data_IF_657459461919
#
_entry.id   IF_657459461919
#
_cell.length_a   1.000
_cell.length_b   1.000
_cell.length_c   1.000
_cell.angle_alpha   90.00
_cell.angle_beta   90.00
_cell.angle_gamma   90.00
#
_symmetry.space_group_name_H-M   'P 1'
#
loop_
_entity.id
_entity.type
_entity.pdbx_description
1 polymer ?
#
# COMPACT_ATOMS: atom_id res chain seq x y z
N UNK A 1 -8.71 -0.16 -17.77
CA UNK A 1 -8.46 1.44 -16.88
C UNK A 1 -9.06 1.37 -15.60
N UNK A 2 -8.40 1.48 -14.60
CA UNK A 2 -8.70 1.35 -13.27
C UNK A 2 -9.90 2.50 -13.04
N UNK A 3 -11.73 2.21 -12.29
CA UNK A 3 -12.34 3.59 -12.39
C UNK A 3 -11.74 4.29 -11.25
N UNK A 4 -12.39 5.08 -11.15
CA UNK A 4 -12.41 5.90 -9.93
C UNK A 4 -12.48 5.87 -8.70
N UNK A 5 -13.02 5.37 -8.16
CA UNK A 5 -13.45 4.77 -7.27
C UNK A 5 -12.38 3.19 -6.66
N UNK A 6 -11.78 3.00 -7.36
CA UNK A 6 -10.20 1.86 -6.79
C UNK A 6 -9.42 2.61 -5.96
N UNK A 7 -9.15 1.77 -4.55
CA UNK A 7 -8.55 2.07 -3.72
C UNK A 7 -6.88 3.08 -3.77
N UNK A 8 -6.87 2.33 -4.90
CA UNK A 8 -5.34 3.41 -5.16
C UNK A 8 -5.40 4.74 -5.72
N UNK A 9 -6.59 4.61 -6.91
CA UNK A 9 -6.76 5.98 -7.33
C UNK A 9 -7.48 7.17 -5.87
N UNK A 10 -8.61 6.76 -5.18
CA UNK A 10 -8.47 7.44 -3.69
C UNK A 10 -7.14 7.77 -2.97
N UNK A 11 -6.25 6.91 -3.20
CA UNK A 11 -5.11 7.70 -2.44
C UNK A 11 -4.76 8.48 -3.22
N UNK A 12 -4.43 8.28 -4.26
CA UNK A 12 -3.34 9.47 -5.30
C UNK A 12 -4.48 10.55 -5.35
N UNK A 13 -5.81 10.64 -5.47
CA UNK A 13 -6.65 12.14 -5.19
C UNK A 13 -6.35 12.85 -3.74
N UNK A 14 -5.96 11.57 -2.50
CA UNK A 14 -6.20 12.20 -0.94
C UNK A 14 -4.40 12.56 -1.11
N UNK A 15 -4.02 12.22 -1.54
CA UNK A 15 -2.58 13.07 -1.41
C UNK A 15 -2.36 14.03 -2.44
N UNK A 16 -2.71 14.36 -3.77
CA UNK A 16 -2.69 15.16 -4.62
C UNK A 16 -3.81 16.62 -4.20
N UNK A 17 -4.74 16.06 -2.95
CA UNK A 17 -5.58 17.22 -2.49
C UNK A 17 -4.70 18.13 -1.31
N UNK A 18 -3.73 16.72 -0.56
CA UNK A 18 -3.02 17.18 0.41
C UNK A 18 -1.70 18.36 -0.29
N UNK A 19 -1.46 17.84 -1.56
CA UNK A 19 -0.62 18.89 -2.32
C UNK A 19 -0.93 20.12 -2.66
N UNK A 20 -1.75 19.78 -3.17
CA UNK A 20 -2.54 21.66 -3.36
C UNK A 20 -2.83 22.55 -2.41
N UNK A 21 -3.49 21.75 -1.23
CA UNK A 21 -3.25 22.44 0.15
C UNK A 21 -2.28 23.06 0.52
N UNK A 22 -1.27 22.61 0.46
CA UNK A 22 0.16 23.14 0.90
C UNK A 22 0.60 24.02 -0.35
N UNK A 23 0.39 23.93 -1.60
CA UNK A 23 1.43 24.95 -3.04
C UNK A 23 0.00 26.08 -2.61
N UNK A 24 -0.86 26.41 -2.25
CA UNK A 24 -1.96 26.97 -2.58
C UNK A 24 -1.26 28.63 -1.35
N UNK A 25 -0.40 28.01 -0.19
CA UNK A 25 -0.52 28.28 0.33
C UNK A 25 1.28 28.96 0.45
N UNK A 26 1.87 28.01 -0.02
CA UNK A 26 3.46 28.42 0.55
C UNK A 26 3.73 27.09 -1.40
N UNK A 27 3.78 28.21 -2.23
CA UNK A 27 4.47 27.52 -3.84
C UNK A 27 5.62 27.56 -3.57
N UNK A 28 6.50 27.37 -2.41
CA UNK A 28 8.07 26.69 -2.78
C UNK A 28 7.90 25.59 -1.87
N UNK A 29 7.07 25.09 -1.17
CA UNK A 29 6.56 23.86 -0.18
C UNK A 29 6.94 22.79 -0.80
N UNK A 30 8.15 21.96 -0.36
CA UNK A 30 8.43 20.77 -0.75
C UNK A 30 7.71 19.73 0.41
N UNK A 31 6.65 18.83 -0.12
CA UNK A 31 5.90 18.29 0.18
C UNK A 31 5.65 16.84 -0.20
N UNK A 32 6.03 15.61 0.51
CA UNK A 32 6.02 14.46 0.12
C UNK A 32 4.84 13.42 1.18
N UNK A 33 3.87 13.02 0.09
CA UNK A 33 2.99 12.55 0.79
C UNK A 33 2.06 11.09 0.19
N UNK A 34 2.51 10.25 1.19
CA UNK A 34 1.92 8.95 0.52
C UNK A 34 0.71 8.12 1.53
N UNK A 35 -0.22 8.21 0.77
CA UNK A 35 -1.41 7.81 1.26
C UNK A 35 -1.65 6.69 0.85
N UNK A 36 -2.27 5.32 1.79
CA UNK A 36 -1.70 3.99 1.57
C UNK A 36 -3.65 3.27 1.92
N UNK A 37 -4.28 3.05 1.18
CA UNK A 37 -5.51 2.24 1.80
C UNK A 37 -4.79 0.59 1.60
N UNK A 38 -5.17 -0.13 2.43
CA UNK A 38 -4.78 -1.44 3.03
C UNK A 38 -6.35 -1.96 3.38
N UNK A 39 -6.42 -3.09 2.54
CA UNK A 39 -7.69 -4.20 3.72
C UNK A 39 -6.85 -5.14 4.25
N UNK A 40 -6.69 -5.66 5.31
CA UNK A 40 -6.52 -7.13 6.18
C UNK A 40 -7.66 -7.76 5.95
N UNK A 41 -7.34 -9.03 5.21
CA UNK A 41 -7.90 -10.31 5.94
C UNK A 41 -7.83 -11.24 6.44
N UNK A 42 -7.53 -11.14 8.08
CA UNK A 42 -6.87 -12.01 8.84
C UNK A 42 -7.68 -12.14 10.13
N UNK A 43 -7.60 -13.57 10.32
CA UNK A 43 -7.77 -13.90 11.87
C UNK A 43 -6.72 -13.28 13.08
N UNK A 44 -5.33 -12.86 12.43
CA UNK A 44 -4.35 -13.11 13.03
C UNK A 44 -4.29 -11.69 14.31
N UNK A 45 -3.94 -11.83 15.27
CA UNK A 45 -3.97 -10.72 16.31
C UNK A 45 -2.63 -10.06 16.14
N UNK A 46 -2.25 -9.02 15.23
CA UNK A 46 -1.33 -8.52 15.19
C UNK A 46 -1.08 -7.37 15.38
N UNK A 47 0.36 -7.20 16.20
CA UNK A 47 0.98 -5.89 16.87
C UNK A 47 1.58 -4.68 15.52
N UNK A 48 0.89 -3.71 15.14
CA UNK A 48 1.07 -3.19 13.81
C UNK A 48 2.20 -2.14 14.33
N UNK A 49 2.00 -1.65 15.55
CA UNK A 49 2.64 -0.49 15.97
C UNK A 49 4.09 -0.91 16.56
N UNK A 50 4.09 -2.01 16.93
CA UNK A 50 5.12 -2.64 17.48
C UNK A 50 6.40 -3.09 15.82
N UNK A 51 5.16 -3.42 15.52
CA UNK A 51 6.28 -3.56 13.61
C UNK A 51 6.78 -2.74 13.30
N UNK A 52 6.36 -1.54 13.32
CA UNK A 52 6.30 -0.24 12.53
C UNK A 52 7.42 0.22 13.41
N UNK A 53 7.45 0.37 14.50
CA UNK A 53 8.69 0.69 15.73
C UNK A 53 10.11 -0.14 15.29
N UNK A 54 9.77 -1.52 15.23
CA UNK A 54 11.12 -2.32 15.07
C UNK A 54 12.09 -1.94 14.04
N UNK A 55 10.42 -1.74 13.10
CA UNK A 55 11.66 -1.32 11.21
C UNK A 55 12.58 0.02 11.67
N UNK A 56 11.66 0.61 11.76
CA UNK A 56 12.12 2.43 12.16
C UNK A 56 13.82 2.02 12.95
N UNK A 57 13.48 1.56 13.96
CA UNK A 57 14.99 1.16 14.91
C UNK A 57 15.72 0.57 13.74
N UNK A 58 15.26 -0.48 13.10
CA UNK A 58 16.47 -1.33 12.38
C UNK A 58 16.67 -0.59 11.05
N UNK A 59 16.33 0.44 10.22
CA UNK A 59 16.54 1.38 9.56
C UNK A 59 17.63 2.51 10.20
N UNK A 60 17.55 2.69 11.50
CA UNK A 60 18.37 3.67 12.20
C UNK A 60 17.34 5.12 12.58
N UNK A 61 16.50 5.08 12.43
CA UNK A 61 15.20 6.07 13.15
C UNK A 61 15.41 6.26 14.82
N UNK A 62 16.68 6.59 15.46
CA UNK A 62 16.55 6.13 16.81
C UNK A 62 17.04 7.51 17.49
N UNK A 63 16.77 8.81 16.74
CA UNK A 63 16.80 10.28 17.84
C UNK A 63 16.40 10.78 16.82
N UNK A 64 15.50 11.98 17.40
CA UNK A 64 14.75 13.35 16.88
C UNK A 64 15.59 14.21 15.99
N UNK A 65 16.95 14.38 16.69
CA UNK A 65 17.76 15.08 15.33
C UNK A 65 18.18 14.66 13.85
N UNK A 66 17.61 13.56 13.81
CA UNK A 66 17.40 12.47 12.74
C UNK A 66 15.75 13.21 11.75
N UNK A 67 15.43 13.82 12.40
CA UNK A 67 14.35 13.90 11.91
C UNK A 67 12.92 13.17 12.14
N UNK A 68 12.82 11.74 12.59
CA UNK A 68 12.50 10.95 13.22
C UNK A 68 12.86 10.23 14.12
N UNK A 69 12.38 9.57 15.08
CA UNK A 69 12.49 8.62 16.07
C UNK A 69 11.37 7.69 16.43
N UNK A 70 11.81 6.41 16.45
CA UNK A 70 10.96 5.15 16.82
C UNK A 70 9.83 5.10 18.52
N UNK A 71 10.72 5.97 18.86
CA UNK A 71 10.16 6.30 20.09
C UNK A 71 8.78 6.76 20.34
N UNK A 72 9.02 8.15 19.49
CA UNK A 72 8.15 9.30 19.55
C UNK A 72 7.06 9.85 18.42
N UNK A 73 7.45 8.83 17.68
CA UNK A 73 6.67 8.65 16.40
C UNK A 73 5.54 8.52 16.77
N UNK A 74 4.11 9.15 16.45
CA UNK A 74 2.75 8.37 16.20
C UNK A 74 2.51 7.43 15.35
N UNK A 75 1.98 6.43 15.64
CA UNK A 75 1.87 5.21 15.08
C UNK A 75 0.05 5.21 15.05
N UNK A 76 -0.90 5.69 13.94
CA UNK A 76 -2.21 5.23 13.86
C UNK A 76 -2.71 4.14 12.72
N UNK A 77 -3.24 3.39 14.07
CA UNK A 77 -3.61 2.05 13.47
C UNK A 77 -5.02 2.22 13.04
N UNK A 78 -5.80 2.12 11.86
CA UNK A 78 -7.42 2.64 11.40
C UNK A 78 -7.45 1.66 10.48
N UNK A 79 -7.52 0.35 10.94
CA UNK A 79 -7.68 -1.06 10.06
C UNK A 79 -9.39 -0.61 10.24
N UNK A 80 -9.53 -1.44 8.80
CA UNK A 80 -11.49 -1.82 8.54
C UNK A 80 -11.17 -3.36 7.86
N UNK A 81 -12.44 -4.04 8.62
CA UNK A 81 -12.17 -5.38 7.88
C UNK A 81 -12.32 -5.31 6.63
N UNK A 82 -12.01 -6.46 5.78
CA UNK A 82 -12.69 -6.55 4.57
C UNK A 82 -14.37 -6.75 4.36
N UNK A 83 -15.16 -6.23 3.51
CA UNK A 83 -16.16 -6.36 3.43
C UNK A 83 -16.32 -8.11 2.76
N UNK A 84 -17.81 -8.30 3.45
CA UNK A 84 -18.25 -9.95 3.11
C UNK A 84 -18.66 -10.29 2.01
N UNK A 85 -18.97 -8.73 1.07
CA UNK A 85 -19.23 -8.82 -0.45
C UNK A 85 -17.89 -9.02 -1.44
N UNK A 86 -16.92 -8.32 -0.96
CA UNK A 86 -15.57 -8.81 -1.42
C UNK A 86 -15.08 -10.11 -1.48
N UNK A 87 -14.97 -10.76 -0.22
CA UNK A 87 -14.44 -11.80 0.45
C UNK A 87 -15.19 -13.17 0.03
N UNK A 88 -16.58 -12.89 -0.54
CA UNK A 88 -17.12 -13.69 -1.04
C UNK A 88 -16.59 -13.94 -2.61
N UNK A 89 -16.50 -13.11 -3.48
CA UNK A 89 -16.18 -12.76 -4.61
C UNK A 89 -15.14 -13.08 -4.73
N UNK A 90 -14.08 -13.32 -3.96
CA UNK A 90 -12.44 -14.22 -3.72
C UNK A 90 -12.66 -15.65 -3.56
N UNK A 91 -13.18 -15.82 -2.64
CA UNK A 91 -13.27 -17.07 -2.10
C UNK A 91 -13.87 -18.13 -3.23
N UNK A 92 -13.53 -18.54 -3.66
CA UNK A 92 -14.37 -19.96 -4.14
C UNK A 92 -13.62 -21.32 -3.61
N UNK A 93 -14.76 -22.10 -3.60
CA UNK A 93 -14.47 -23.74 -2.89
C UNK A 93 -13.83 -24.31 -3.46
N UNK A 94 -13.07 -24.02 -4.89
CA UNK A 94 -12.29 -25.22 -6.04
C UNK A 94 -11.16 -23.69 -6.11
N UNK A 95 -10.14 -24.55 -6.34
CA UNK A 95 -8.66 -23.62 -7.20
C UNK A 95 -9.57 -22.88 -8.73
N UNK A 96 -9.39 -23.77 -9.13
CA UNK A 96 -10.10 -23.04 -10.70
C UNK A 96 -11.13 -21.57 -10.53
N UNK A 97 -11.54 -21.49 -9.52
CA UNK A 97 -12.83 -20.53 -10.01
C UNK A 97 -12.64 -19.38 -8.76
N UNK A 98 -11.18 -19.08 -8.42
CA UNK A 98 -11.02 -18.18 -7.26
C UNK A 98 -11.28 -16.79 -8.30
N UNK A 99 -11.77 -16.14 -7.94
CA UNK A 99 -11.93 -14.41 -8.35
C UNK A 99 -10.90 -14.07 -8.47
N UNK A 100 -10.50 -12.99 -9.70
CA UNK A 100 -9.49 -11.52 -9.28
C UNK A 100 -10.50 -10.69 -7.98
N UNK A 101 -8.84 -10.99 -7.08
CA UNK A 101 -9.03 -9.98 -5.89
C UNK A 101 -9.26 -7.91 -6.83
N UNK A 102 -9.13 -7.87 -7.96
CA UNK A 102 -9.45 -6.51 -8.21
C UNK A 102 -9.54 -6.91 -9.69
N UNK A 103 -10.43 -5.58 -10.63
CA UNK A 103 -10.31 -5.87 -11.73
C UNK A 103 -8.50 -4.85 -12.43
N UNK A 104 -7.55 -5.75 -12.75
CA UNK A 104 -6.59 -5.24 -13.34
C UNK A 104 -6.30 -5.81 -15.13
N UNK A 105 -5.36 -5.15 -15.66
CA UNK A 105 -5.17 -5.45 -16.81
C UNK A 105 -3.71 -5.87 -17.05
N UNK A 106 -3.07 -6.77 -16.66
CA UNK A 106 -1.81 -6.93 -17.03
C UNK A 106 -1.62 -7.48 -18.74
N UNK A 107 -0.36 -7.01 -18.79
CA UNK A 107 0.41 -7.46 -19.94
C UNK A 107 1.97 -7.51 -20.13
N UNK A 108 2.04 -8.78 -20.11
CA UNK A 108 3.33 -9.40 -20.21
C UNK A 108 4.29 -9.09 -21.45
N UNK A 109 6.08 -8.71 -21.32
CA UNK A 109 6.40 -8.60 -22.40
C UNK A 109 7.82 -9.36 -22.06
N UNK A 110 8.20 -10.17 -23.85
CA UNK A 110 9.09 -10.43 -23.56
C UNK A 110 9.59 -10.49 -25.18
N UNK A 111 11.44 -10.32 -25.21
CA UNK A 111 11.66 -9.89 -25.72
C UNK A 111 13.25 -11.20 -26.28
N UNK A 112 13.92 -11.81 -27.73
CA UNK A 112 14.78 -12.50 -27.43
C UNK A 112 16.22 -11.49 -27.53
N UNK A 113 16.14 -10.34 -26.58
CA UNK A 113 17.27 -9.34 -27.70
C UNK A 113 18.67 -10.05 -26.40
N UNK A 114 17.79 -10.72 -24.99
CA UNK A 114 19.12 -10.80 -24.28
C UNK A 114 19.08 -12.54 -23.96
N UNK A 115 19.64 -13.74 -23.87
CA UNK A 115 19.87 -15.09 -23.25
C UNK A 115 19.65 -15.20 -22.09
N UNK A 116 19.08 -14.24 -21.32
CA UNK A 116 18.14 -14.67 -19.95
C UNK A 116 17.13 -16.04 -19.82
N UNK A 117 17.46 -17.16 -19.02
CA UNK A 117 16.74 -18.63 -19.37
C UNK A 117 15.89 -18.27 -18.39
N UNK A 118 14.24 -18.34 -18.76
CA UNK A 118 13.28 -18.32 -17.88
C UNK A 118 13.19 -19.12 -16.56
N UNK A 119 13.42 -17.94 -15.25
CA UNK A 119 13.02 -18.64 -14.07
C UNK A 119 11.80 -18.79 -13.83
N UNK A 120 11.02 -19.65 -13.97
CA UNK A 120 9.99 -19.87 -13.76
C UNK A 120 9.53 -19.76 -11.97
N UNK A 121 9.15 -19.08 -11.46
CA UNK A 121 8.62 -18.91 -9.97
C UNK A 121 7.02 -19.06 -9.86
N UNK A 122 6.48 -20.44 -9.71
CA UNK A 122 5.30 -20.52 -9.24
C UNK A 122 4.82 -19.97 -8.22
#
# INVERSE_FOLDING_TARGET
MIGEGHPDKVCDRISDAILDAHLSQDPSAKVAVETVASIVASKAAVNYQNIVRRVLKDVGYDCCQKGMDYKTVNVMVCLKEQSSDISQAVISKTTLETGAGDQGIMFGYATDENKEEKQQYF
#
